data_IF_595962818899
#
_entry.id   IF_595962818899
#
_cell.length_a   1.000
_cell.length_b   1.000
_cell.length_c   1.000
_cell.angle_alpha   90.00
_cell.angle_beta   90.00
_cell.angle_gamma   90.00
#
_symmetry.space_group_name_H-M   'P 1'
#
loop_
_entity.id
_entity.type
_entity.pdbx_description
1 polymer ?
#
# COMPACT_ATOMS: atom_id res chain seq x y z
N UNK A 1 -26.17 -8.54 -13.34
CA UNK A 1 -25.53 -7.36 -13.39
C UNK A 1 -23.63 -7.87 -12.69
N UNK A 2 -22.87 -7.36 -13.72
CA UNK A 2 -21.44 -7.44 -13.13
C UNK A 2 -20.81 -7.12 -11.82
N UNK A 3 -20.33 -7.55 -10.99
CA UNK A 3 -20.03 -7.61 -9.79
C UNK A 3 -18.58 -7.84 -9.30
N UNK A 4 -17.79 -7.48 -8.38
CA UNK A 4 -16.64 -7.69 -8.03
C UNK A 4 -17.06 -9.13 -6.40
N UNK A 5 -16.38 -10.29 -6.25
CA UNK A 5 -15.88 -10.92 -4.98
C UNK A 5 -14.67 -11.36 -4.74
N UNK A 6 -14.18 -11.03 -3.40
CA UNK A 6 -13.00 -11.43 -3.29
C UNK A 6 -12.75 -12.64 -2.94
N UNK A 7 -11.88 -13.58 -2.99
CA UNK A 7 -11.40 -14.60 -3.14
C UNK A 7 -10.23 -14.63 -2.27
N UNK A 8 -9.99 -14.84 -1.25
CA UNK A 8 -8.98 -15.48 -0.17
C UNK A 8 -7.91 -16.31 -0.90
N UNK A 9 -8.50 -17.67 -1.51
CA UNK A 9 -7.39 -18.41 -1.73
C UNK A 9 -6.16 -18.04 -3.07
N UNK A 10 -6.93 -16.94 -3.64
CA UNK A 10 -6.53 -16.58 -4.93
C UNK A 10 -5.47 -15.50 -4.54
N UNK A 11 -6.09 -14.46 -3.35
CA UNK A 11 -5.94 -13.24 -3.18
C UNK A 11 -5.93 -11.88 -4.26
N UNK A 12 -7.53 -12.30 -4.46
CA UNK A 12 -8.10 -11.19 -5.56
C UNK A 12 -9.16 -10.85 -5.47
N UNK A 13 -9.32 -10.23 -6.16
CA UNK A 13 -10.94 -9.74 -6.76
C UNK A 13 -11.31 -10.04 -7.99
N UNK A 14 -12.37 -11.11 -7.58
CA UNK A 14 -12.36 -11.84 -9.25
C UNK A 14 -14.29 -11.31 -9.21
N UNK A 15 -14.01 -11.27 -10.67
CA UNK A 15 -15.75 -10.73 -11.51
C UNK A 15 -16.46 -11.70 -11.38
N UNK A 16 -18.14 -11.94 -11.05
CA UNK A 16 -19.06 -12.26 -11.00
C UNK A 16 -20.34 -11.96 -11.39
N UNK A 17 -21.57 -13.05 -12.11
CA UNK A 17 -22.64 -12.31 -12.29
C UNK A 17 -23.79 -12.46 -10.87
N UNK A 18 -23.96 -11.48 -10.69
CA UNK A 18 -24.76 -11.42 -9.57
C UNK A 18 -26.52 -11.44 -10.14
N UNK A 19 -27.19 -11.96 -9.48
CA UNK A 19 -28.72 -11.53 -9.96
C UNK A 19 -29.73 -10.58 -9.82
N UNK A 20 -29.07 -9.87 -8.49
CA UNK A 20 -29.68 -8.55 -7.95
C UNK A 20 -30.23 -8.61 -6.79
N UNK A 21 -30.47 -9.46 -5.92
CA UNK A 21 -31.05 -9.82 -4.58
C UNK A 21 -30.09 -10.98 -3.61
N UNK A 22 -30.85 -10.84 -2.74
CA UNK A 22 -30.12 -11.86 -1.78
C UNK A 22 -28.15 -12.35 -1.65
N UNK A 23 -28.16 -10.99 -1.65
CA UNK A 23 -25.87 -11.29 -1.50
C UNK A 23 -25.74 -11.37 -0.26
N UNK A 24 -24.05 -11.42 0.29
CA UNK A 24 -23.72 -11.14 1.20
C UNK A 24 -22.88 -9.71 0.95
N UNK A 25 -21.94 -9.63 2.30
CA UNK A 25 -20.94 -8.52 2.03
C UNK A 25 -19.67 -8.29 0.97
N UNK A 26 -19.70 -9.57 0.27
CA UNK A 26 -18.83 -9.84 -0.17
C UNK A 26 -19.37 -9.72 -2.01
N UNK A 27 -19.60 -8.32 -2.22
CA UNK A 27 -20.23 -8.66 -3.79
C UNK A 27 -20.20 -6.77 -3.67
N UNK A 28 -19.43 -6.57 -4.77
CA UNK A 28 -19.08 -4.98 -4.94
C UNK A 28 -19.24 -4.35 -6.57
N UNK A 29 -19.56 -3.04 -6.39
CA UNK A 29 -19.79 -2.62 -7.90
C UNK A 29 -18.29 -2.34 -8.61
N UNK A 30 -17.49 -2.39 -8.07
CA UNK A 30 -16.32 -2.69 -9.02
C UNK A 30 -14.90 -2.88 -8.48
N UNK A 31 -14.23 -3.48 -8.95
CA UNK A 31 -13.02 -3.98 -8.48
C UNK A 31 -11.86 -3.56 -7.49
N UNK A 32 -12.11 -2.15 -7.40
CA UNK A 32 -11.62 -0.75 -7.04
C UNK A 32 -11.83 -0.72 -5.43
N UNK A 33 -13.48 -1.10 -5.42
CA UNK A 33 -13.75 -1.11 -3.70
C UNK A 33 -13.87 -2.11 -3.63
N UNK A 34 -13.97 -3.47 -4.11
CA UNK A 34 -13.84 -4.83 -3.62
C UNK A 34 -12.09 -5.00 -2.87
N UNK A 35 -11.08 -4.58 -3.40
CA UNK A 35 -10.19 -4.24 -3.43
C UNK A 35 -9.67 -3.67 -2.25
N UNK A 36 -9.85 -2.42 -2.35
CA UNK A 36 -9.65 -1.52 -1.20
C UNK A 36 -10.40 -2.10 0.42
N UNK A 37 -11.24 -2.82 0.23
CA UNK A 37 -12.01 -3.31 1.46
C UNK A 37 -11.39 -4.97 1.81
N UNK A 38 -10.98 -5.76 0.88
CA UNK A 38 -11.23 -7.03 1.19
C UNK A 38 -9.61 -7.50 0.72
N UNK A 39 -9.48 -7.24 -0.64
CA UNK A 39 -7.83 -7.24 -0.90
C UNK A 39 -7.27 -6.32 -0.67
N UNK A 40 -6.90 -6.66 1.11
CA UNK A 40 -5.69 -6.13 1.29
C UNK A 40 -4.41 -6.73 0.72
N UNK A 41 -4.34 -7.04 -0.42
CA UNK A 41 -3.43 -7.59 -1.26
C UNK A 41 -1.96 -6.92 -0.52
N UNK A 42 -1.10 -7.51 -0.34
CA UNK A 42 -0.02 -7.00 0.43
C UNK A 42 0.36 -5.82 0.23
N UNK A 43 -0.22 -4.98 1.44
CA UNK A 43 -0.11 -3.38 1.39
C UNK A 43 1.37 -3.34 0.49
N UNK A 44 1.44 -2.34 -0.46
CA UNK A 44 3.11 -2.36 -0.98
C UNK A 44 3.83 -1.93 -0.08
N UNK A 45 3.76 -1.18 1.32
CA UNK A 45 4.12 -1.10 2.53
C UNK A 45 4.73 -2.50 3.12
N UNK A 46 4.32 -3.25 2.69
CA UNK A 46 4.32 -4.94 3.77
C UNK A 46 5.28 -5.56 2.91
N UNK A 47 5.32 -5.02 1.26
CA UNK A 47 6.54 -5.47 0.65
C UNK A 47 8.26 -6.21 0.78
N UNK A 48 8.76 -6.62 0.45
CA UNK A 48 10.45 -6.32 1.25
C UNK A 48 10.92 -5.25 0.48
N UNK A 49 12.27 -4.83 0.24
CA UNK A 49 12.70 -3.99 -0.60
C UNK A 49 13.28 -4.87 -1.43
N UNK A 50 13.28 -4.27 -2.75
CA UNK A 50 13.65 -5.06 -4.20
C UNK A 50 14.77 -3.91 -4.68
N UNK A 51 15.92 -3.79 -4.60
CA UNK A 51 16.88 -3.23 -5.68
C UNK A 51 16.76 -3.10 -7.24
N UNK A 52 15.78 -4.57 -7.47
CA UNK A 52 15.91 -4.81 -8.83
C UNK A 52 17.39 -5.25 -9.21
N UNK A 53 17.72 -5.61 -10.97
CA UNK A 53 18.86 -6.02 -11.17
C UNK A 53 20.08 -5.02 -11.68
N UNK A 54 19.79 -3.83 -11.70
CA UNK A 54 20.35 -2.47 -12.29
C UNK A 54 21.39 -2.26 -11.32
N UNK A 55 22.15 -1.41 -11.79
CA UNK A 55 23.05 -0.80 -10.93
C UNK A 55 23.41 0.04 -10.84
N UNK A 56 22.19 1.32 -10.91
CA UNK A 56 22.67 2.73 -10.64
C UNK A 56 22.56 2.34 -8.75
N UNK A 57 23.02 3.37 -7.98
CA UNK A 57 23.16 3.77 -6.52
C UNK A 57 22.56 4.79 -6.13
N UNK A 58 20.80 4.31 -6.64
CA UNK A 58 19.61 5.48 -6.30
C UNK A 58 19.55 5.22 -4.71
N UNK A 59 19.39 6.23 -4.07
CA UNK A 59 18.37 6.22 -3.02
C UNK A 59 17.53 6.43 -3.01
N UNK A 60 16.45 5.58 -2.29
CA UNK A 60 14.84 5.48 -2.45
C UNK A 60 14.23 5.17 -1.11
N UNK A 61 13.52 4.92 -0.95
CA UNK A 61 13.06 4.87 0.78
C UNK A 61 12.06 3.48 0.92
N UNK A 62 11.39 2.94 1.67
CA UNK A 62 10.63 1.50 1.76
C UNK A 62 9.95 1.91 3.59
N UNK A 63 8.69 1.26 3.36
CA UNK A 63 8.32 1.25 4.71
C UNK A 63 8.67 -0.10 5.12
N UNK A 64 9.10 -0.36 6.65
CA UNK A 64 9.63 -1.28 7.63
C UNK A 64 8.54 -1.39 8.32
N UNK A 65 7.56 -2.22 8.35
CA UNK A 65 6.11 -2.93 8.98
C UNK A 65 7.44 -2.80 10.54
N UNK A 66 7.95 -3.52 10.99
CA UNK A 66 8.89 -4.13 11.77
C UNK A 66 9.33 -2.89 12.94
N UNK A 67 9.53 -1.95 12.02
CA UNK A 67 10.18 -0.46 12.65
C UNK A 67 9.04 0.41 12.53
N UNK A 68 7.76 0.07 12.15
CA UNK A 68 6.96 1.48 12.02
C UNK A 68 7.63 2.31 11.51
N UNK A 69 8.56 2.57 10.34
CA UNK A 69 9.26 3.81 9.71
C UNK A 69 9.82 3.63 8.49
N UNK A 70 9.77 4.26 7.15
CA UNK A 70 10.37 4.63 6.16
C UNK A 70 11.64 4.66 5.96
N UNK A 71 12.17 3.65 5.87
CA UNK A 71 13.80 3.64 5.59
C UNK A 71 14.37 3.73 4.47
N UNK A 72 15.78 4.33 4.16
CA UNK A 72 16.21 4.08 2.84
C UNK A 72 17.07 3.23 3.04
N UNK A 73 17.01 2.47 1.00
CA UNK A 73 17.66 1.61 0.75
C UNK A 73 18.10 1.99 -0.60
N UNK A 74 18.82 1.29 -0.98
CA UNK A 74 19.37 0.99 -2.42
C UNK A 74 19.03 1.11 -3.72
N UNK A 75 18.64 1.81 -4.59
CA UNK A 75 17.91 1.04 -5.75
C UNK A 75 18.49 0.96 -6.94
N UNK A 76 18.74 0.22 -7.59
CA UNK A 76 19.17 -0.32 -9.35
C UNK A 76 18.62 0.57 -10.26
N UNK A 77 17.31 1.09 -9.86
CA UNK A 77 17.40 2.10 -11.13
C UNK A 77 16.00 1.43 -12.06
N UNK A 78 16.34 0.08 -12.01
CA UNK A 78 14.65 -0.73 -12.70
C UNK A 78 14.08 -1.80 -12.44
N UNK A 79 13.08 -2.59 -12.33
CA UNK A 79 12.41 -3.62 -11.84
C UNK A 79 11.86 -2.99 -10.51
N UNK A 80 11.60 -4.21 -9.18
CA UNK A 80 12.22 -4.03 -8.31
C UNK A 80 10.25 -4.25 -7.82
N UNK A 81 10.03 -4.04 -6.84
CA UNK A 81 8.33 -3.65 -6.41
C UNK A 81 8.00 -2.54 -5.83
N UNK A 82 6.46 -2.19 -5.23
CA UNK A 82 6.04 -0.97 -5.08
C UNK A 82 6.43 -0.36 -3.85
N UNK A 83 7.01 -1.21 -2.82
CA UNK A 83 7.62 -0.74 -1.49
C UNK A 83 8.87 0.38 -2.02
N UNK A 84 8.61 1.31 -2.80
CA UNK A 84 9.78 2.16 -3.42
C UNK A 84 9.34 2.98 -3.86
N UNK A 85 10.01 4.42 -3.12
CA UNK A 85 9.48 5.73 -2.46
C UNK A 85 10.67 6.59 -3.32
N UNK A 86 10.29 7.72 -3.76
CA UNK A 86 11.06 8.36 -4.27
C UNK A 86 12.20 9.65 -3.27
N UNK A 87 10.86 9.84 -1.77
CA UNK A 87 10.90 10.69 -1.08
C UNK A 87 10.29 10.14 0.32
N UNK A 88 11.00 10.31 1.42
CA UNK A 88 10.49 9.67 3.08
C UNK A 88 8.92 9.63 3.27
N UNK A 89 8.10 10.90 3.00
CA UNK A 89 7.05 11.91 2.96
C UNK A 89 6.20 11.05 2.07
N UNK A 90 6.88 10.70 0.82
CA UNK A 90 5.95 9.75 0.18
C UNK A 90 5.36 8.35 0.57
N UNK A 91 6.59 7.71 0.39
CA UNK A 91 6.59 7.11 1.81
C UNK A 91 5.45 6.77 2.76
N UNK A 92 5.85 7.45 3.72
CA UNK A 92 5.30 7.60 5.46
C UNK A 92 3.30 8.21 5.04
N UNK A 93 3.52 9.19 4.03
CA UNK A 93 2.13 9.33 3.76
C UNK A 93 1.19 7.96 2.88
N UNK A 94 1.88 7.08 2.26
CA UNK A 94 1.11 5.74 1.57
C UNK A 94 1.34 5.30 2.67
N UNK A 95 2.08 5.05 3.58
CA UNK A 95 2.37 3.47 4.12
C UNK A 95 2.27 3.71 5.86
N UNK A 96 2.74 5.08 6.77
CA UNK A 96 2.46 5.06 7.85
C UNK A 96 0.91 5.19 8.76
N UNK A 97 0.78 4.46 9.68
CA UNK A 97 -0.50 4.65 10.22
C UNK A 97 -1.23 6.13 10.29
N UNK A 98 -2.49 6.20 10.71
CA UNK A 98 -2.89 7.14 10.55
C UNK A 98 -2.45 8.11 12.07
N UNK A 99 -1.98 7.80 12.79
CA UNK A 99 -2.02 8.14 14.08
C UNK A 99 -0.17 8.82 14.14
N UNK A 100 0.55 8.48 13.07
CA UNK A 100 1.86 9.16 12.78
C UNK A 100 2.14 10.75 12.42
N UNK A 101 0.78 9.78 11.49
CA UNK A 101 0.77 11.44 10.38
C UNK A 101 -0.11 12.46 11.20
N UNK A 102 -1.18 12.14 12.03
CA UNK A 102 -1.51 13.55 13.21
C UNK A 102 -0.31 14.04 14.33
N UNK A 103 0.49 12.82 14.33
CA UNK A 103 1.33 13.15 15.79
C UNK A 103 2.69 14.03 15.32
N UNK A 104 2.96 14.20 14.02
CA UNK A 104 3.89 15.09 12.91
C UNK A 104 3.36 16.20 13.03
N UNK A 105 2.03 16.66 12.56
CA UNK A 105 1.24 17.83 12.39
C UNK A 105 1.01 18.63 13.95
N UNK A 106 1.24 17.62 15.11
CA UNK A 106 1.33 18.46 16.29
C UNK A 106 2.59 18.69 16.22
N UNK A 107 3.59 18.42 16.27
CA UNK A 107 5.06 18.91 16.31
C UNK A 107 5.77 20.12 15.91
N UNK A 108 5.15 20.24 14.56
CA UNK A 108 5.05 21.86 13.80
C UNK A 108 4.52 22.77 14.95
N UNK A 109 3.28 22.63 15.49
CA UNK A 109 3.02 23.80 15.84
C UNK A 109 3.36 23.82 17.37
N UNK A 110 4.40 23.24 18.28
CA UNK A 110 5.58 23.27 19.32
C UNK A 110 6.38 23.92 19.44
N UNK A 111 7.39 24.04 17.74
CA UNK A 111 8.50 24.63 17.96
C UNK A 111 8.47 26.01 17.38
N UNK A 112 8.22 27.26 18.45
CA UNK A 112 8.42 28.60 17.87
C UNK A 112 9.78 28.68 17.72
N UNK A 113 10.45 29.29 17.30
CA UNK A 113 11.38 29.80 16.36
C UNK A 113 12.54 29.93 17.19
#
# INVERSE_FOLDING_TARGET
>A
MTRFAYNSTLVACVEFKYGGCLGNGNNFGTKRQCEKRCARLKHICGLLTDPGPCRANMTRFAYNSTLVACVEFKYGGCLGNGNNFETRWLCEKRCAPDWLTHAYNELEIAEPR
#
